data_IF_700625034556
#
_entry.id   IF_700625034556
#
_cell.length_a   1.000
_cell.length_b   1.000
_cell.length_c   1.000
_cell.angle_alpha   90.00
_cell.angle_beta   90.00
_cell.angle_gamma   90.00
#
_symmetry.space_group_name_H-M   'P 1'
#
loop_
_entity.id
_entity.type
_entity.pdbx_description
1 polymer ?
#
# COMPACT_ATOMS: atom_id res chain seq x y z
N UNK A 1 -1.07 -2.84 15.18
CA UNK A 1 -0.57 -1.49 13.85
C UNK A 1 -1.95 -0.92 13.93
N UNK A 2 -2.52 -2.00 13.21
CA UNK A 2 -4.01 -1.36 12.56
C UNK A 2 -5.08 -2.31 13.16
N UNK A 3 -5.93 -2.09 13.50
CA UNK A 3 -6.98 -2.83 13.55
C UNK A 3 -8.34 -2.87 13.01
N UNK A 4 -8.98 -3.68 12.79
CA UNK A 4 -10.32 -3.57 11.55
C UNK A 4 -11.12 -4.11 12.07
N UNK A 5 -12.34 -4.02 12.51
CA UNK A 5 -13.61 -4.82 13.19
C UNK A 5 -14.80 -4.61 12.98
N UNK A 6 -15.50 -5.81 12.16
CA UNK A 6 -16.72 -5.99 11.49
C UNK A 6 -17.05 -4.64 10.19
N UNK A 7 -16.00 -4.19 9.38
CA UNK A 7 -16.47 -3.61 8.54
C UNK A 7 -17.29 -3.73 7.53
N UNK A 8 -18.13 -2.94 6.95
CA UNK A 8 -18.90 -2.98 5.90
C UNK A 8 -19.17 -1.87 4.70
N UNK A 9 -18.80 -1.90 3.78
CA UNK A 9 -18.82 -0.81 2.76
C UNK A 9 -19.64 -1.01 1.40
N UNK A 10 -20.68 -0.73 1.15
CA UNK A 10 -21.72 -0.42 0.14
C UNK A 10 -21.67 1.22 -0.99
N UNK A 11 -21.25 1.13 -1.63
CA UNK A 11 -21.41 2.14 -2.92
C UNK A 11 -22.49 2.55 -3.37
N UNK A 12 -22.94 3.78 -3.46
CA UNK A 12 -24.29 4.01 -3.76
C UNK A 12 -25.07 3.29 -5.13
N UNK A 13 -24.63 2.67 -6.07
CA UNK A 13 -25.02 2.07 -6.84
C UNK A 13 -25.00 0.44 -6.23
N UNK A 14 -24.91 0.53 -5.49
CA UNK A 14 -25.26 -1.00 -4.98
C UNK A 14 -24.51 -2.19 -4.54
N UNK A 15 -23.31 -1.99 -4.99
CA UNK A 15 -22.11 -2.43 -5.13
C UNK A 15 -21.54 -3.18 -3.46
N UNK A 16 -21.56 -4.17 -2.85
CA UNK A 16 -21.31 -4.44 -1.65
C UNK A 16 -19.61 -4.65 -1.66
N UNK A 17 -18.79 -3.86 -1.21
CA UNK A 17 -17.32 -4.09 -1.71
C UNK A 17 -16.59 -4.28 -0.48
N UNK A 18 -17.03 -4.71 0.97
CA UNK A 18 -16.81 -5.03 2.06
C UNK A 18 -18.03 -5.66 2.90
N UNK A 19 -17.78 -6.89 3.28
CA UNK A 19 -19.17 -7.17 4.09
C UNK A 19 -18.15 -8.04 5.19
N UNK A 20 -18.86 -7.47 6.11
CA UNK A 20 -18.28 -7.83 7.84
C UNK A 20 -16.91 -8.41 7.99
N UNK A 21 -15.93 -7.70 7.47
CA UNK A 21 -14.47 -7.76 7.00
C UNK A 21 -13.66 -7.23 8.33
N UNK A 22 -12.82 -8.24 9.11
CA UNK A 22 -11.63 -7.54 10.41
C UNK A 22 -10.91 -8.23 10.31
N UNK A 23 -9.82 -7.92 10.28
CA UNK A 23 -8.28 -8.39 10.72
C UNK A 23 -7.46 -7.42 11.51
N UNK A 24 -6.24 -7.89 12.60
CA UNK A 24 -5.84 -7.18 12.82
C UNK A 24 -4.18 -7.33 12.21
N UNK A 25 -3.28 -5.70 11.87
CA UNK A 25 -2.21 -5.81 11.33
C UNK A 25 -0.91 -5.50 12.41
N UNK A 26 -0.03 -6.28 12.77
CA UNK A 26 1.06 -5.80 14.03
C UNK A 26 2.08 -4.72 13.69
N UNK A 27 2.59 -4.44 14.11
CA UNK A 27 3.76 -3.65 13.69
C UNK A 27 4.67 -4.67 13.30
N UNK A 28 5.48 -4.12 12.02
CA UNK A 28 6.49 -4.75 11.26
C UNK A 28 6.17 -6.10 10.73
N UNK A 29 5.09 -6.35 10.21
CA UNK A 29 4.23 -7.63 9.58
C UNK A 29 3.92 -6.65 8.68
N UNK A 30 3.87 -7.81 7.25
CA UNK A 30 3.83 -7.80 6.21
C UNK A 30 2.37 -8.65 5.81
N UNK A 31 1.57 -7.36 5.57
CA UNK A 31 0.24 -8.41 5.20
C UNK A 31 -0.38 -8.20 3.89
N UNK A 32 -0.67 -9.38 2.83
CA UNK A 32 -0.84 -9.20 1.12
C UNK A 32 -1.94 -9.69 1.09
N UNK A 33 -2.85 -8.87 0.61
CA UNK A 33 -4.42 -9.38 -0.11
C UNK A 33 -4.42 -9.57 -1.47
N UNK A 34 -4.44 -11.24 -1.76
CA UNK A 34 -4.93 -11.34 -2.97
C UNK A 34 -6.53 -11.84 -3.01
N UNK A 35 -6.64 -12.29 -4.58
CA UNK A 35 -8.21 -12.48 -4.87
C UNK A 35 -8.73 -11.90 -5.85
N UNK A 36 -9.58 -12.19 -7.08
CA UNK A 36 -10.16 -12.06 -8.18
C UNK A 36 -9.99 -10.20 -8.41
N UNK A 37 -10.07 -9.73 -9.65
CA UNK A 37 -10.12 -8.38 -9.55
C UNK A 37 -12.01 -8.01 -9.06
N UNK A 38 -12.13 -7.02 -8.34
CA UNK A 38 -13.45 -6.66 -8.04
C UNK A 38 -14.33 -7.40 -6.67
N UNK A 39 -13.10 -8.35 -5.81
CA UNK A 39 -13.20 -8.50 -4.58
C UNK A 39 -13.40 -7.66 -3.30
N UNK A 40 -12.86 -6.27 -3.57
CA UNK A 40 -12.76 -5.43 -2.45
C UNK A 40 -11.15 -5.15 -1.95
N UNK A 41 -10.35 -5.35 -2.19
CA UNK A 41 -9.25 -5.11 -1.94
C UNK A 41 -8.65 -3.98 -2.25
N UNK A 42 -8.74 -3.54 -3.08
CA UNK A 42 -8.66 -1.82 -3.16
C UNK A 42 -9.14 -0.58 -2.12
N UNK A 43 -10.09 -1.02 -2.27
CA UNK A 43 -11.34 -0.44 -1.08
C UNK A 43 -11.65 -0.62 0.00
N UNK A 44 -10.71 -2.09 0.28
CA UNK A 44 -10.29 -2.12 1.49
C UNK A 44 -9.00 -1.26 2.16
N UNK A 45 -8.11 -1.14 1.43
CA UNK A 45 -6.86 -0.27 1.64
C UNK A 45 -7.18 1.20 1.80
N UNK A 46 -8.34 1.62 0.76
CA UNK A 46 -8.69 2.91 1.05
C UNK A 46 -9.43 3.15 2.38
N UNK A 47 -10.45 2.23 2.40
CA UNK A 47 -10.60 2.49 4.05
C UNK A 47 -9.85 2.87 4.90
N UNK A 48 -8.98 2.37 5.00
CA UNK A 48 -7.63 1.93 6.26
C UNK A 48 -7.50 3.73 6.26
N UNK A 49 -6.92 4.43 5.45
CA UNK A 49 -6.54 5.81 5.35
C UNK A 49 -7.62 7.29 5.16
N UNK A 50 -8.83 6.28 5.23
CA UNK A 50 -10.07 7.10 5.14
C UNK A 50 -10.18 7.89 3.65
N UNK A 51 -9.89 7.12 2.52
CA UNK A 51 -10.20 7.87 1.20
C UNK A 51 -11.56 7.29 1.27
N UNK A 52 -11.98 5.92 1.31
CA UNK A 52 -13.35 5.65 1.46
C UNK A 52 -13.79 5.22 3.01
N UNK A 53 -14.82 5.30 3.57
CA UNK A 53 -16.19 5.89 4.41
C UNK A 53 -16.50 4.66 4.62
N UNK A 54 -16.24 3.82 5.88
CA UNK A 54 -17.14 2.46 6.17
C UNK A 54 -18.38 2.94 6.58
N UNK A 55 -19.85 2.01 5.83
CA UNK A 55 -20.96 2.11 6.32
C UNK A 55 -21.45 1.36 7.56
N UNK A 56 -20.00 0.36 8.34
CA UNK A 56 -20.38 0.03 9.77
C UNK A 56 -19.25 -0.26 10.14
N UNK A 57 -18.99 -0.54 11.43
CA UNK A 57 -18.26 -1.34 11.94
C UNK A 57 -16.83 -0.44 12.39
N UNK A 58 -15.53 -0.66 12.95
CA UNK A 58 -14.83 0.26 13.07
C UNK A 58 -13.00 0.29 12.70
N UNK A 59 -12.33 1.25 12.32
CA UNK A 59 -10.99 0.47 12.42
C UNK A 59 -9.90 1.81 13.15
N UNK A 60 -9.06 1.26 13.57
CA UNK A 60 -8.13 1.80 14.15
C UNK A 60 -6.77 1.84 13.53
N UNK A 61 -6.13 3.05 13.62
CA UNK A 61 -4.52 3.06 13.10
C UNK A 61 -3.61 3.40 14.12
N UNK A 62 -2.74 2.66 14.29
CA UNK A 62 -1.92 3.10 15.46
C UNK A 62 -2.68 3.25 16.78
N UNK A 63 -3.51 3.19 17.21
CA UNK A 63 -4.54 3.93 18.50
C UNK A 63 -5.12 5.04 18.22
N UNK A 64 -5.28 6.06 16.98
CA UNK A 64 -6.28 6.69 16.36
C UNK A 64 -7.06 6.27 16.01
N UNK A 65 -8.59 5.83 16.42
CA UNK A 65 -9.76 5.95 15.31
C UNK A 65 -9.87 6.79 14.62
N UNK A 66 -10.45 6.07 12.90
CA UNK A 66 -10.42 6.41 11.72
C UNK A 66 -12.40 6.79 11.78
N UNK A 67 -12.65 8.29 12.30
CA UNK A 67 -13.98 8.55 12.50
C UNK A 67 -13.98 10.01 11.34
N UNK A 68 -15.29 10.52 11.82
CA UNK A 68 -15.63 11.79 11.21
C UNK A 68 -14.30 13.09 11.86
N UNK A 69 -13.84 12.59 12.63
CA UNK A 69 -12.70 13.82 13.44
C UNK A 69 -11.52 14.23 12.60
N UNK A 70 -11.48 15.03 11.63
CA UNK A 70 -10.54 15.72 10.88
C UNK A 70 -9.13 15.84 11.66
N UNK A 71 -9.26 15.71 12.53
CA UNK A 71 -7.69 15.93 13.31
C UNK A 71 -7.36 14.40 13.33
N UNK A 72 -7.78 13.13 13.38
CA UNK A 72 -7.83 12.43 13.35
C UNK A 72 -7.54 11.31 11.58
N UNK A 73 -8.16 11.78 11.28
CA UNK A 73 -7.91 11.67 9.59
C UNK A 73 -7.06 11.95 9.43
N UNK A 74 -6.27 13.29 9.21
CA UNK A 74 -5.19 14.14 9.35
C UNK A 74 -3.74 13.58 9.66
N UNK A 75 -3.77 13.00 11.29
CA UNK A 75 -2.87 11.72 11.93
C UNK A 75 -2.28 10.81 11.19
N UNK A 76 -3.71 10.17 10.97
CA UNK A 76 -3.33 9.10 10.45
C UNK A 76 -3.14 8.85 9.12
N UNK A 77 -3.63 10.16 8.34
CA UNK A 77 -2.68 10.01 6.50
C UNK A 77 -1.52 10.51 6.69
N UNK A 78 -0.91 10.98 7.89
CA UNK A 78 0.76 11.13 7.90
C UNK A 78 1.54 10.59 8.43
N UNK A 79 0.61 9.21 9.19
CA UNK A 79 1.41 7.95 9.51
C UNK A 79 1.13 6.92 8.86
N UNK A 80 0.22 6.97 7.68
CA UNK A 80 0.33 6.09 6.25
C UNK A 80 0.66 6.58 5.23
N UNK A 81 1.88 6.06 4.83
CA UNK A 81 2.01 5.74 2.87
C UNK A 81 1.29 5.28 2.28
N UNK A 82 0.57 6.05 1.24
CA UNK A 82 -0.15 4.94 -0.14
C UNK A 82 0.70 5.33 -1.30
N UNK A 83 1.02 3.77 -1.86
CA UNK A 83 1.37 3.94 -3.29
C UNK A 83 0.50 3.01 -3.94
N UNK A 84 -0.08 3.92 -5.19
CA UNK A 84 -1.24 3.49 -5.76
C UNK A 84 -1.00 2.56 -7.52
N UNK A 85 -1.57 2.05 -7.99
CA UNK A 85 -1.05 1.69 -8.93
C UNK A 85 -1.14 2.72 -10.08
N UNK A 86 -1.42 3.42 -10.20
CA UNK A 86 -0.97 5.06 -11.18
C UNK A 86 -0.25 5.68 -10.39
N UNK A 87 0.89 6.33 -10.74
CA UNK A 87 1.73 6.99 -9.88
C UNK A 87 1.79 8.12 -9.01
N UNK A 88 1.07 8.61 -9.59
CA UNK A 88 0.32 10.20 -8.79
C UNK A 88 0.87 11.14 -8.75
N UNK A 89 2.48 10.82 -9.54
CA UNK A 89 3.11 12.35 -9.33
C UNK A 89 2.68 13.51 -9.71
N UNK A 90 2.94 14.45 -9.61
CA UNK A 90 2.61 16.08 -9.42
C UNK A 90 3.21 16.15 -11.02
N UNK A 91 2.48 16.20 -12.33
CA UNK A 91 3.49 15.88 -13.31
C UNK A 91 4.08 17.83 -13.52
N UNK A 92 3.32 18.42 -12.76
CA UNK A 92 4.12 19.99 -13.18
C UNK A 92 5.20 20.30 -12.28
N UNK A 93 6.03 19.47 -11.74
CA UNK A 93 6.87 19.27 -10.47
C UNK A 93 7.97 18.47 -11.00
N UNK A 94 9.00 18.68 -10.53
CA UNK A 94 10.22 17.70 -10.91
C UNK A 94 10.24 16.52 -9.89
N UNK A 95 11.08 15.37 -9.88
CA UNK A 95 10.92 14.12 -8.93
C UNK A 95 11.42 14.79 -7.49
N UNK A 96 12.37 15.59 -7.61
CA UNK A 96 13.15 16.10 -6.55
C UNK A 96 11.46 17.12 -5.86
N UNK A 97 10.87 17.97 -6.09
CA UNK A 97 10.03 19.16 -5.49
C UNK A 97 8.82 17.76 -5.61
N UNK A 98 8.70 16.68 -6.05
CA UNK A 98 7.49 15.89 -5.84
C UNK A 98 8.15 15.00 -4.18
N UNK A 99 9.26 15.06 -3.76
CA UNK A 99 9.11 13.90 -2.43
C UNK A 99 9.63 15.24 -1.37
N UNK A 100 10.02 16.68 -1.77
CA UNK A 100 10.28 17.69 -1.12
C UNK A 100 9.01 18.55 -0.12
N UNK A 101 8.06 18.55 -1.16
CA UNK A 101 6.76 19.36 -1.08
C UNK A 101 5.95 19.00 -0.02
N UNK A 102 5.63 17.45 0.23
CA UNK A 102 5.00 17.05 1.54
C UNK A 102 5.49 17.27 3.11
N UNK A 103 6.75 17.25 2.86
CA UNK A 103 7.40 17.00 3.93
C UNK A 103 7.65 18.55 4.43
N UNK A 104 7.64 19.44 3.66
CA UNK A 104 7.56 21.16 4.10
C UNK A 104 6.41 21.25 4.52
N UNK A 105 5.26 21.68 3.79
CA UNK A 105 3.94 21.83 3.94
C UNK A 105 3.39 20.98 5.38
N UNK A 106 3.20 19.40 5.10
CA UNK A 106 2.75 18.74 6.21
C UNK A 106 3.78 18.69 7.41
N UNK A 107 4.70 18.13 7.39
CA UNK A 107 5.87 17.72 8.61
C UNK A 107 6.37 18.97 8.90
N UNK A 108 6.23 20.51 8.20
CA UNK A 108 6.78 21.74 8.81
C UNK A 108 8.70 21.37 8.77
N UNK A 109 9.28 20.31 8.08
CA UNK A 109 10.42 20.28 8.05
C UNK A 109 10.92 21.95 6.75
N UNK A 110 12.29 22.10 7.53
CA UNK A 110 13.06 23.08 6.81
C UNK A 110 13.58 22.29 5.63
N UNK A 111 13.57 23.37 4.66
CA UNK A 111 14.34 23.81 3.08
C UNK A 111 15.23 21.99 3.27
N UNK A 112 16.33 22.44 3.62
CA UNK A 112 17.59 21.71 4.10
C UNK A 112 17.26 20.51 4.52
N UNK A 113 16.70 19.72 5.58
CA UNK A 113 15.92 19.10 5.95
C UNK A 113 15.08 17.70 5.08
N UNK A 114 14.35 18.32 4.08
CA UNK A 114 13.44 18.16 2.99
C UNK A 114 14.60 17.81 1.69
N UNK A 115 15.53 18.53 1.79
CA UNK A 115 16.24 18.18 0.65
C UNK A 115 17.01 16.93 0.85
N UNK A 116 17.80 17.18 1.87
CA UNK A 116 18.51 15.92 2.45
C UNK A 116 17.97 15.02 2.21
N UNK A 117 17.15 14.62 2.97
CA UNK A 117 16.29 13.52 3.16
C UNK A 117 15.63 12.66 1.53
N UNK A 118 15.16 14.14 0.89
CA UNK A 118 14.79 13.41 -0.50
C UNK A 118 15.93 12.77 -1.33
N UNK A 119 17.18 13.48 -0.98
CA UNK A 119 18.35 12.36 -2.06
C UNK A 119 18.50 11.60 -1.31
N UNK A 120 18.54 11.19 0.03
CA UNK A 120 18.60 9.89 0.58
C UNK A 120 17.70 8.60 0.10
N UNK A 121 16.10 8.91 0.03
CA UNK A 121 15.15 8.27 -0.64
C UNK A 121 15.79 8.32 -2.29
N UNK A 122 15.83 9.16 -2.89
CA UNK A 122 16.06 9.10 -4.63
C UNK A 122 17.46 7.82 -4.80
N UNK A 123 18.76 7.75 -3.52
CA UNK A 123 19.48 6.76 -3.65
C UNK A 123 18.91 5.52 -3.34
N UNK A 124 18.29 5.77 -2.43
CA UNK A 124 17.73 4.19 -1.92
C UNK A 124 16.24 3.70 -2.83
N UNK A 125 15.65 4.41 -3.80
CA UNK A 125 15.16 3.93 -4.71
C UNK A 125 15.48 3.84 -6.53
N UNK A 126 17.27 4.09 -5.97
CA UNK A 126 18.51 4.44 -7.55
C UNK A 126 17.64 4.71 -8.58
N UNK A 127 17.47 6.21 -8.50
CA UNK A 127 16.80 7.37 -8.81
C UNK A 127 17.69 8.18 -8.69
N UNK A 128 18.89 8.60 -8.37
CA UNK A 128 18.96 10.26 -7.78
C UNK A 128 19.60 10.72 -9.04
N UNK A 129 19.88 10.18 -9.92
CA UNK A 129 20.41 10.61 -11.20
C UNK A 129 19.27 11.89 -12.15
N UNK A 130 18.16 10.99 -11.81
CA UNK A 130 16.65 11.79 -12.16
C UNK A 130 15.92 13.29 -11.40
N UNK A 131 16.57 13.50 -10.34
CA UNK A 131 16.16 14.09 -9.49
C UNK A 131 15.30 15.96 -9.95
N UNK A 132 15.63 16.14 -10.71
CA UNK A 132 15.72 17.46 -11.98
C UNK A 132 14.89 16.83 -12.99
N UNK A 133 14.66 15.57 -13.37
CA UNK A 133 13.71 15.62 -14.40
C UNK A 133 12.11 15.73 -13.51
N UNK A 134 11.50 15.80 -14.88
CA UNK A 134 9.81 15.84 -14.27
C UNK A 134 9.10 14.30 -15.05
N UNK A 135 8.24 14.00 -14.03
CA UNK A 135 7.21 12.66 -14.46
C UNK A 135 7.05 12.28 -15.96
N UNK A 136 6.79 13.32 -16.68
CA UNK A 136 7.08 12.88 -17.86
C UNK A 136 7.94 12.21 -19.02
N UNK A 137 9.21 12.49 -18.09
CA UNK A 137 10.88 11.84 -18.23
C UNK A 137 10.90 10.87 -17.98
N UNK A 138 10.00 9.99 -16.97
CA UNK A 138 10.39 8.92 -16.77
C UNK A 138 10.11 7.50 -17.30
N UNK A 139 10.41 6.15 -16.80
CA UNK A 139 9.52 5.45 -17.55
C UNK A 139 8.55 4.74 -16.47
N UNK A 140 7.56 4.29 -16.42
CA UNK A 140 6.73 3.46 -15.60
C UNK A 140 7.18 3.16 -14.32
N UNK A 141 8.43 2.17 -14.45
CA UNK A 141 9.11 1.74 -13.28
C UNK A 141 9.50 2.69 -11.85
N UNK A 142 10.06 3.89 -13.15
CA UNK A 142 10.82 4.69 -12.53
C UNK A 142 9.73 5.70 -11.68
N UNK A 143 8.82 6.19 -12.37
CA UNK A 143 7.54 6.98 -11.75
C UNK A 143 7.51 6.44 -10.78
N UNK A 144 6.80 5.14 -10.31
CA UNK A 144 6.52 4.26 -9.35
C UNK A 144 7.60 4.16 -8.34
N UNK A 145 8.78 4.09 -8.45
CA UNK A 145 9.95 4.02 -7.72
C UNK A 145 9.90 5.66 -6.81
N UNK A 146 9.58 6.64 -7.64
CA UNK A 146 9.43 7.93 -7.31
C UNK A 146 8.19 8.09 -6.05
N UNK A 147 7.21 7.48 -6.76
CA UNK A 147 5.96 7.34 -5.74
C UNK A 147 5.98 6.84 -4.29
N UNK A 148 7.12 5.81 -4.20
CA UNK A 148 7.63 5.08 -3.33
C UNK A 148 8.56 6.03 -2.48
N UNK A 149 9.28 6.54 -2.97
CA UNK A 149 9.95 7.72 -2.22
C UNK A 149 9.34 8.83 -1.68
N UNK A 150 8.45 9.25 -2.33
CA UNK A 150 7.15 10.12 -2.28
C UNK A 150 6.81 9.97 -1.05
N UNK A 151 6.46 8.61 -0.93
CA UNK A 151 5.19 8.25 0.14
C UNK A 151 6.69 8.18 1.38
N UNK A 152 7.90 7.27 1.66
CA UNK A 152 8.51 7.10 2.59
C UNK A 152 9.39 8.91 2.76
N UNK A 153 9.23 9.66 2.55
CA UNK A 153 9.33 10.85 3.09
C UNK A 153 8.20 11.53 3.66
N UNK A 154 7.96 11.12 3.92
CA UNK A 154 6.54 11.62 5.03
C UNK A 154 7.42 10.96 6.75
N UNK A 155 7.94 9.60 6.03
CA UNK A 155 8.24 8.70 7.33
C UNK A 155 6.98 8.15 7.80
N UNK A 156 6.26 7.44 7.03
CA UNK A 156 4.63 6.88 7.43
C UNK A 156 5.59 5.70 8.91
N UNK A 157 4.32 5.31 9.63
CA UNK A 157 4.54 3.80 10.34
C UNK A 157 4.04 2.93 9.66
N UNK A 158 3.20 2.60 8.41
CA UNK A 158 2.88 1.65 7.52
C UNK A 158 3.04 2.29 6.14
N UNK A 159 2.91 1.66 5.23
CA UNK A 159 3.26 1.54 3.90
C UNK A 159 1.71 0.90 3.02
N UNK A 160 1.30 1.07 2.76
CA UNK A 160 -0.13 0.61 2.22
C UNK A 160 0.41 1.09 0.30
N UNK A 161 0.49 -0.66 -0.33
CA UNK A 161 0.48 -0.76 -2.39
C UNK A 161 -0.31 -1.47 -2.38
N UNK A 162 -1.66 -0.48 -3.33
CA UNK A 162 -2.68 -0.92 -4.56
C UNK A 162 -2.30 -1.15 -5.52
N UNK A 163 -1.75 -2.41 -5.91
CA UNK A 163 -1.09 -2.72 -7.50
C UNK A 163 0.05 -2.31 -7.56
N UNK A 164 0.60 -2.32 -6.77
CA UNK A 164 2.02 -0.83 -7.19
C UNK A 164 2.63 -1.33 -8.66
N UNK A 165 2.70 -2.72 -9.03
CA UNK A 165 3.15 -3.28 -10.17
C UNK A 165 1.95 -2.94 -11.57
N UNK A 166 1.19 -3.28 -11.35
CA UNK A 166 -0.07 -3.85 -12.61
C UNK A 166 -0.23 -2.85 -13.80
N UNK A 167 0.50 -1.73 -13.63
CA UNK A 167 0.61 -0.36 -14.29
C UNK A 167 2.00 -0.34 -15.23
N UNK A 168 2.62 -1.38 -15.28
CA UNK A 168 4.19 -1.05 -15.78
C UNK A 168 4.51 -2.64 -16.96
N UNK A 169 5.30 -2.55 -17.81
CA UNK A 169 5.69 -3.48 -18.06
C UNK A 169 6.38 -4.95 -17.33
N UNK A 170 6.70 -5.79 -17.71
CA UNK A 170 7.25 -6.79 -17.25
C UNK A 170 8.70 -6.48 -16.49
N UNK A 171 9.32 -5.98 -17.90
CA UNK A 171 10.61 -5.71 -17.50
C UNK A 171 11.20 -4.29 -16.73
N UNK A 172 10.07 -3.53 -15.80
CA UNK A 172 10.03 -2.74 -14.92
C UNK A 172 9.78 -3.50 -13.72
N UNK A 173 9.09 -4.61 -13.10
CA UNK A 173 8.12 -5.27 -12.04
C UNK A 173 9.37 -5.48 -11.44
N UNK A 174 10.61 -5.78 -11.73
CA UNK A 174 11.61 -6.71 -10.79
C UNK A 174 12.37 -5.21 -9.83
N UNK A 175 12.54 -4.43 -10.06
CA UNK A 175 13.22 -3.24 -9.90
C UNK A 175 12.14 -2.25 -8.26
N UNK A 176 10.65 -2.57 -8.74
CA UNK A 176 9.93 -1.77 -7.68
C UNK A 176 9.25 -2.98 -6.56
N UNK A 177 9.49 -4.32 -7.22
CA UNK A 177 9.72 -5.37 -5.92
C UNK A 177 10.83 -5.47 -5.45
N UNK A 178 11.98 -5.20 -5.60
CA UNK A 178 13.40 -4.69 -4.80
C UNK A 178 13.15 -4.36 -3.98
N UNK A 179 12.71 -2.98 -4.28
CA UNK A 179 12.54 -1.41 -3.24
C UNK A 179 11.91 -2.26 -2.18
N UNK A 180 9.95 -2.38 -2.51
CA UNK A 180 9.97 -3.08 -1.26
C UNK A 180 10.01 -4.11 -0.51
N UNK A 181 10.78 -5.27 -1.16
CA UNK A 181 11.61 -6.58 -0.11
C UNK A 181 12.32 -5.85 0.68
N UNK A 182 13.29 -4.15 0.17
CA UNK A 182 13.90 -3.88 1.01
C UNK A 182 13.47 -3.28 2.11
N UNK A 183 12.04 -2.51 1.95
CA UNK A 183 11.32 -2.35 3.29
C UNK A 183 10.26 -3.29 4.13
N UNK A 184 10.57 -4.57 3.33
CA UNK A 184 10.25 -5.47 4.83
C UNK A 184 11.07 -6.15 5.18
N UNK A 185 12.25 -5.91 4.62
CA UNK A 185 13.76 -6.62 5.35
C UNK A 185 14.27 -5.23 6.72
N UNK A 186 13.73 -4.20 6.56
CA UNK A 186 14.11 -3.13 7.50
C UNK A 186 12.57 -3.10 8.32
N UNK A 187 11.60 -3.82 8.25
CA UNK A 187 11.05 -3.77 9.51
C UNK A 187 9.49 -2.84 8.94
N UNK A 188 9.42 -2.58 8.02
CA UNK A 188 8.32 -1.65 7.49
C UNK A 188 7.27 -2.84 7.83
N UNK A 189 6.10 -1.84 8.23
CA UNK A 189 4.94 -2.53 8.61
C UNK A 189 4.22 -2.08 7.03
N UNK A 190 3.97 -2.98 6.56
CA UNK A 190 2.95 -3.49 4.97
C UNK A 190 2.00 -4.00 4.87
N UNK A 191 0.96 -3.01 4.08
CA UNK A 191 -0.60 -3.92 3.28
C UNK A 191 -0.26 -3.61 2.27
N UNK A 192 -0.27 -5.19 1.24
CA UNK A 192 0.16 -5.04 -0.12
C UNK A 192 -0.80 -5.88 -0.93
N UNK A 193 -1.72 -4.65 -1.57
CA UNK A 193 -2.56 -5.44 -2.81
C UNK A 193 -2.20 -5.96 -3.90
N UNK A 194 -1.59 -7.06 -4.32
CA UNK A 194 -0.57 -7.67 -5.51
C UNK A 194 -1.47 -8.78 -6.12
N UNK A 195 -0.64 -8.99 -7.86
CA UNK A 195 -0.97 -10.34 -8.28
C UNK A 195 0.74 -10.53 -8.36
N UNK A 196 1.80 -10.48 -7.46
CA UNK A 196 3.03 -10.58 -7.84
C UNK A 196 2.81 -12.07 -6.98
N UNK A 197 2.93 -13.35 -7.29
CA UNK A 197 2.32 -14.38 -6.21
C UNK A 197 4.11 -14.88 -5.45
N UNK A 198 5.24 -14.59 -6.41
CA UNK A 198 6.42 -14.94 -6.22
C UNK A 198 6.72 -14.01 -5.11
N UNK A 199 6.30 -12.82 -5.03
CA UNK A 199 6.46 -11.68 -4.32
C UNK A 199 5.72 -12.00 -2.98
N UNK A 200 4.80 -11.88 -2.56
CA UNK A 200 3.89 -12.43 -1.65
C UNK A 200 3.99 -13.44 -0.59
N UNK A 201 4.60 -14.68 -1.77
CA UNK A 201 5.32 -15.98 -0.93
C UNK A 201 6.45 -15.19 -0.35
N UNK A 202 7.37 -14.74 -0.78
CA UNK A 202 8.92 -14.49 0.11
C UNK A 202 8.96 -13.14 0.69
N UNK A 203 7.38 -12.17 0.84
CA UNK A 203 7.82 -11.09 1.87
C UNK A 203 6.72 -11.21 2.99
N UNK A 204 5.67 -12.19 2.67
CA UNK A 204 4.11 -11.54 3.42
C UNK A 204 4.33 -12.61 4.61
N UNK A 205 4.14 -12.01 5.58
CA UNK A 205 3.64 -12.88 7.33
C UNK A 205 2.87 -13.45 6.80
N UNK A 206 1.59 -12.68 6.97
CA UNK A 206 0.32 -12.82 6.38
C UNK A 206 -0.07 -13.18 5.19
N UNK A 207 -1.45 -13.80 5.25
CA UNK A 207 -1.93 -13.74 3.33
C UNK A 207 -2.94 -13.77 3.91
N UNK A 208 -4.00 -12.66 2.91
CA UNK A 208 -5.80 -12.78 3.13
C UNK A 208 -5.99 -13.41 1.91
N UNK A 209 -7.32 -14.14 1.39
CA UNK A 209 -7.50 -13.97 0.49
C UNK A 209 -9.05 -13.45 0.61
N UNK A 210 -8.72 -12.72 -0.76
CA UNK A 210 -10.69 -12.11 -0.63
C UNK A 210 -11.28 -11.92 -1.50
N UNK A 211 -12.71 -12.39 -1.42
CA UNK A 211 -13.66 -12.73 -2.59
C UNK A 211 -14.94 -12.30 -1.84
N UNK A 212 -15.54 -11.22 -2.69
CA UNK A 212 -17.23 -10.88 -2.88
C UNK A 212 -17.44 -10.04 -1.28
N UNK A 213 -16.09 -9.40 -1.39
CA UNK A 213 -16.21 -8.21 -0.35
C UNK A 213 -16.06 -9.16 1.14
N UNK A 214 -15.59 -10.33 1.23
CA UNK A 214 -15.43 -11.21 2.36
C UNK A 214 -13.84 -11.84 2.26
N UNK A 215 -13.92 -11.43 3.82
CA UNK A 215 -12.19 -12.47 4.13
C UNK A 215 -12.96 -14.17 3.97
N UNK A 216 -11.74 -14.90 2.72
CA UNK A 216 -12.04 -16.18 2.34
C UNK A 216 -11.27 -16.98 3.66
N UNK A 217 -10.04 -17.04 3.93
CA UNK A 217 -8.95 -17.61 4.17
C UNK A 217 -7.97 -16.46 4.72
N UNK A 218 -7.31 -17.02 5.87
CA UNK A 218 -6.43 -16.18 6.46
C UNK A 218 -5.23 -17.14 6.61
N UNK A 219 -3.79 -16.95 6.60
CA UNK A 219 -2.82 -17.39 7.21
C UNK A 219 -1.67 -17.33 6.98
N UNK A 220 -0.39 -17.88 7.72
CA UNK A 220 0.59 -17.57 6.76
C UNK A 220 1.37 -17.75 5.66
N UNK A 221 2.19 -17.08 5.44
CA UNK A 221 2.49 -17.25 3.65
C UNK A 221 3.00 -19.07 3.45
N UNK A 222 3.88 -19.63 4.80
CA UNK A 222 4.15 -21.20 4.50
C UNK A 222 3.05 -21.60 4.32
N UNK A 223 0.98 -21.79 5.30
CA UNK A 223 0.61 -22.43 5.16
C UNK A 223 -0.55 -21.83 4.07
N UNK A 224 -0.72 -20.92 3.53
CA UNK A 224 -1.32 -20.05 2.21
C UNK A 224 -0.81 -20.91 1.21
N UNK A 225 0.51 -20.65 0.52
CA UNK A 225 1.04 -21.51 -0.20
C UNK A 225 1.71 -22.99 -0.47
N UNK A 226 1.21 -23.40 0.42
CA UNK A 226 1.54 -25.18 0.67
C UNK A 226 0.51 -25.98 0.66
N UNK A 227 -0.42 -25.49 1.57
CA UNK A 227 -1.88 -26.32 2.34
C UNK A 227 -3.13 -25.35 2.14
N UNK A 228 -3.16 -25.05 1.41
CA UNK A 228 -4.43 -24.04 2.07
C UNK A 228 -5.68 -24.97 2.19
N UNK A 229 -6.42 -24.04 2.83
CA UNK A 229 -7.82 -24.97 3.68
C UNK A 229 -9.29 -24.60 2.94
N UNK A 230 -9.14 -23.78 2.20
CA UNK A 230 -10.29 -23.70 1.89
C UNK A 230 -10.56 -24.31 0.47
N UNK A 231 -11.52 -24.70 -0.48
CA UNK A 231 -11.22 -25.24 -1.50
C UNK A 231 -11.36 -23.80 -2.55
N UNK A 232 -12.47 -22.64 -2.53
CA UNK A 232 -12.14 -21.77 -3.03
C UNK A 232 -10.54 -21.13 -3.28
N UNK A 233 -10.17 -21.03 -2.16
CA UNK A 233 -8.34 -20.77 -2.36
C UNK A 233 -7.40 -21.84 -2.95
N UNK A 234 -7.93 -22.55 -2.80
CA UNK A 234 -7.13 -23.43 -3.63
C UNK A 234 -7.37 -23.94 -5.04
N UNK A 235 -8.09 -23.60 -5.82
CA UNK A 235 -8.99 -23.18 -6.87
C UNK A 235 -8.66 -21.66 -7.44
N UNK A 236 -8.12 -21.08 -6.63
CA UNK A 236 -7.59 -19.47 -6.86
C UNK A 236 -6.37 -19.57 -7.26
N UNK A 237 -5.53 -20.47 -6.53
CA UNK A 237 -4.33 -20.46 -6.44
C UNK A 237 -3.94 -21.28 -7.66
N UNK A 238 -4.51 -22.39 -7.74
CA UNK A 238 -4.34 -23.35 -9.29
C UNK A 238 -4.48 -22.75 -10.30
N UNK A 239 -5.01 -21.31 -10.39
CA UNK A 239 -5.40 -20.76 -11.62
C UNK A 239 -4.04 -19.74 -12.10
N UNK A 240 -3.45 -19.40 -11.24
CA UNK A 240 -2.62 -18.18 -11.01
C UNK A 240 -0.95 -19.00 -10.75
N UNK A 241 -0.84 -20.01 -9.77
CA UNK A 241 0.46 -20.61 -9.89
C UNK A 241 0.52 -21.43 -10.70
#
# INVERSE_FOLDING_TARGET
MIRVDSIDKTFDNGVVALKDFSTDIRRSEVVVLIGPSGSGKSTFLRCLNGLEEIDSGSITVDGIPLDDNKKNRLEIRKEVGMVFQHFNLFPHLTVFRNITLAQMLVRKRSKGEAEDKAMQLLKKVAISDKAECFPSQLSGGQQQRVAIARALAMKPKVMMFDEATSALDPEMIGEVLEVMKDLAIEGMTMVVVTHEMGFAKEVSDWVIFMEDGMKVEEGTAEHFFTDPKEDRTKLFLSQIL
#
